data_IF_215239167448
#
_entry.id   IF_215239167448
#
_cell.length_a   1.000
_cell.length_b   1.000
_cell.length_c   1.000
_cell.angle_alpha   90.00
_cell.angle_beta   90.00
_cell.angle_gamma   90.00
#
_symmetry.space_group_name_H-M   'P 1'
#
loop_
_entity.id
_entity.type
_entity.pdbx_description
1 polymer ?
#
# COMPACT_ATOMS: atom_id res chain seq x y z
N UNK A 1 -10.28 1.46 39.29
CA UNK A 1 -10.34 1.63 38.03
C UNK A 1 -9.06 2.46 36.95
N UNK A 2 -8.53 1.96 35.67
CA UNK A 2 -7.37 2.25 35.22
C UNK A 2 -7.86 3.82 34.71
N UNK A 3 -7.49 4.98 35.55
CA UNK A 3 -7.42 5.94 35.06
C UNK A 3 -6.56 6.64 33.75
N UNK A 4 -6.01 5.42 33.12
CA UNK A 4 -5.32 6.07 31.95
C UNK A 4 -5.86 5.51 30.80
N UNK A 5 -5.34 6.13 29.67
CA UNK A 5 -6.43 6.03 28.64
C UNK A 5 -5.53 6.68 27.36
N UNK A 6 -6.00 6.58 26.10
CA UNK A 6 -5.52 7.19 24.96
C UNK A 6 -6.76 7.83 24.48
N UNK A 7 -6.22 9.28 24.07
CA UNK A 7 -7.01 10.83 23.46
C UNK A 7 -6.66 10.63 22.05
N UNK A 8 -7.36 10.38 21.65
CA UNK A 8 -7.61 10.55 20.14
C UNK A 8 -7.95 11.74 19.65
N UNK A 9 -7.10 12.41 18.83
CA UNK A 9 -7.84 13.82 17.92
C UNK A 9 -7.69 13.39 16.45
N UNK A 10 -9.26 13.86 15.90
CA UNK A 10 -8.79 14.01 14.59
C UNK A 10 -9.10 15.39 13.82
N UNK A 11 -9.24 16.07 12.43
CA UNK A 11 -9.11 17.01 12.04
C UNK A 11 -10.04 16.89 10.76
N UNK A 12 -10.12 16.85 10.03
CA UNK A 12 -11.91 16.57 9.09
C UNK A 12 -12.82 16.18 9.47
N UNK A 13 -12.80 15.05 9.95
CA UNK A 13 -14.30 14.63 11.02
C UNK A 13 -15.20 15.70 11.20
N UNK A 14 -14.04 16.54 12.42
CA UNK A 14 -14.75 17.24 12.56
C UNK A 14 -15.35 18.40 12.16
N UNK A 15 -15.00 18.71 10.84
CA UNK A 15 -15.36 19.67 10.16
C UNK A 15 -16.87 19.26 9.21
N UNK A 16 -16.83 17.72 9.40
CA UNK A 16 -18.40 17.37 8.86
C UNK A 16 -19.41 17.56 9.68
N UNK A 17 -20.64 17.49 8.77
CA UNK A 17 -22.18 17.57 9.78
C UNK A 17 -22.47 16.46 10.68
N UNK A 18 -22.86 16.68 11.33
CA UNK A 18 -23.13 16.02 13.04
C UNK A 18 -23.40 13.96 12.60
N UNK A 19 -23.99 13.95 11.56
CA UNK A 19 -24.43 12.58 10.49
C UNK A 19 -23.45 11.98 10.39
N UNK A 20 -22.18 12.53 8.86
CA UNK A 20 -21.59 12.27 8.57
C UNK A 20 -20.31 12.01 9.82
N UNK A 21 -20.09 13.15 10.64
CA UNK A 21 -19.10 13.15 11.74
C UNK A 21 -19.41 11.52 12.49
N UNK A 22 -20.41 11.16 12.82
CA UNK A 22 -20.99 10.17 13.79
C UNK A 22 -20.45 9.01 12.71
N UNK A 23 -20.74 8.76 11.39
CA UNK A 23 -20.61 7.74 10.82
C UNK A 23 -18.84 7.40 10.52
N UNK A 24 -18.41 8.57 10.43
CA UNK A 24 -16.51 8.44 10.19
C UNK A 24 -15.72 8.25 11.88
N UNK A 25 -16.37 8.65 12.70
CA UNK A 25 -16.24 8.72 14.30
C UNK A 25 -16.10 6.90 14.17
N UNK A 26 -17.58 6.28 13.91
CA UNK A 26 -17.72 4.82 14.07
C UNK A 26 -16.69 3.70 13.30
N UNK A 27 -16.46 4.28 12.34
CA UNK A 27 -15.52 3.74 11.21
C UNK A 27 -14.20 4.15 11.86
N UNK A 28 -13.58 4.95 12.46
CA UNK A 28 -12.52 5.14 12.88
C UNK A 28 -12.48 4.37 13.92
N UNK A 29 -13.55 4.15 15.16
CA UNK A 29 -13.18 3.22 15.99
C UNK A 29 -13.07 1.57 15.50
N UNK A 30 -13.89 1.05 14.79
CA UNK A 30 -13.98 -0.14 13.97
C UNK A 30 -12.59 -0.65 13.50
N UNK A 31 -12.09 0.79 13.19
CA UNK A 31 -10.15 0.46 12.90
C UNK A 31 -9.24 0.11 13.05
N UNK A 32 -9.66 0.89 14.68
CA UNK A 32 -9.04 0.61 15.55
C UNK A 32 -9.47 -0.80 16.60
N UNK A 33 -10.53 -0.68 16.59
CA UNK A 33 -10.76 -1.95 17.17
C UNK A 33 -10.64 -3.81 16.39
N UNK A 34 -10.45 -3.24 15.36
CA UNK A 34 -10.16 -4.75 14.32
C UNK A 34 -8.45 -4.88 14.87
N UNK A 35 -7.75 -3.76 14.28
CA UNK A 35 -6.10 -4.01 14.60
C UNK A 35 -6.01 -4.66 16.22
N UNK A 36 -6.85 -3.79 17.14
CA UNK A 36 -6.80 -4.23 18.22
C UNK A 36 -6.90 -5.75 18.70
N UNK A 37 -8.03 -6.07 17.87
CA UNK A 37 -8.39 -7.72 18.26
C UNK A 37 -7.29 -8.32 17.60
N UNK A 38 -6.44 -8.45 16.58
CA UNK A 38 -5.65 -9.11 15.95
C UNK A 38 -4.47 -9.25 17.27
N UNK A 39 -4.05 -8.75 18.45
CA UNK A 39 -2.95 -8.80 19.64
C UNK A 39 -4.08 -8.85 20.99
N UNK A 40 -5.69 -9.35 20.65
CA UNK A 40 -6.01 -9.77 22.00
C UNK A 40 -6.19 -9.02 22.82
N UNK A 41 -6.55 -7.53 22.01
CA UNK A 41 -6.52 -6.70 23.27
C UNK A 41 -8.08 -6.02 22.83
N UNK A 42 -8.91 -5.66 23.96
CA UNK A 42 -10.37 -5.50 23.98
C UNK A 42 -11.26 -4.44 24.83
N UNK A 43 -10.30 -3.24 24.68
CA UNK A 43 -10.83 -1.97 25.56
C UNK A 43 -12.01 -1.34 25.06
N UNK A 44 -12.25 -0.66 26.29
CA UNK A 44 -13.58 -0.11 26.07
C UNK A 44 -13.52 1.40 25.96
N UNK A 45 -14.02 1.52 24.42
CA UNK A 45 -14.51 3.33 24.05
C UNK A 45 -15.32 4.15 24.30
N UNK A 46 -14.96 5.66 24.31
CA UNK A 46 -15.74 6.40 24.63
C UNK A 46 -15.38 7.94 23.51
N UNK A 47 -17.01 8.05 23.17
CA UNK A 47 -16.98 9.68 22.25
C UNK A 47 -17.27 10.48 22.96
N UNK A 48 -16.68 11.95 23.10
CA UNK A 48 -16.94 12.99 23.80
C UNK A 48 -16.23 14.08 23.18
N UNK A 49 -17.06 15.32 23.41
CA UNK A 49 -16.00 16.42 22.97
C UNK A 49 -15.23 16.31 21.67
N UNK A 50 -15.35 16.20 20.95
CA UNK A 50 -14.79 15.85 19.30
C UNK A 50 -13.24 14.73 20.11
N UNK A 51 -13.37 13.85 20.76
CA UNK A 51 -12.19 13.08 21.10
C UNK A 51 -12.85 11.36 20.98
N UNK A 52 -11.84 10.86 20.60
CA UNK A 52 -11.95 9.25 21.14
C UNK A 52 -11.21 8.66 22.10
N UNK A 53 -11.51 8.33 23.08
CA UNK A 53 -11.25 8.00 24.60
C UNK A 53 -10.82 6.49 24.19
N UNK A 54 -9.52 5.82 24.19
CA UNK A 54 -9.58 3.98 24.45
C UNK A 54 -8.73 4.04 25.76
N UNK A 55 -9.55 3.60 26.51
CA UNK A 55 -9.24 2.78 28.21
C UNK A 55 -8.52 1.84 28.23
N UNK A 56 -7.21 1.95 28.20
CA UNK A 56 -5.83 0.88 27.57
C UNK A 56 -4.44 1.51 28.26
N UNK A 57 -3.69 0.54 28.84
CA UNK A 57 -2.41 1.55 29.29
C UNK A 57 -1.47 0.63 28.43
N UNK A 58 -1.95 -0.26 27.33
CA UNK A 58 -1.15 -1.04 26.33
C UNK A 58 -0.11 0.05 25.78
N UNK A 59 0.94 -0.30 25.46
CA UNK A 59 2.14 0.54 25.03
C UNK A 59 1.86 -0.17 23.83
N UNK A 60 1.00 -1.07 23.30
CA UNK A 60 0.93 -1.86 21.78
C UNK A 60 0.14 -0.46 20.69
N UNK A 61 -0.55 0.40 21.70
CA UNK A 61 -1.09 1.41 20.65
C UNK A 61 0.24 2.60 20.28
N UNK A 62 1.25 2.90 20.37
CA UNK A 62 1.85 3.71 20.33
C UNK A 62 2.34 2.98 18.85
N UNK A 63 3.00 2.19 18.54
CA UNK A 63 3.10 1.53 16.97
C UNK A 63 1.95 1.59 15.89
N UNK A 64 0.35 1.11 16.57
CA UNK A 64 -0.69 1.17 15.84
C UNK A 64 -1.07 2.19 15.34
N UNK A 65 -1.00 3.09 16.16
CA UNK A 65 -2.33 4.13 16.49
C UNK A 65 -1.52 5.74 15.30
N UNK A 66 -0.31 5.53 15.16
CA UNK A 66 0.50 6.28 13.71
C UNK A 66 -0.23 5.68 12.83
N UNK A 67 -0.70 4.63 12.20
CA UNK A 67 -0.87 3.99 11.16
C UNK A 67 -2.04 3.92 11.04
N UNK A 68 -3.02 4.52 11.64
CA UNK A 68 -4.82 4.58 11.19
C UNK A 68 -4.91 6.17 10.93
N UNK A 69 -5.48 6.09 9.07
CA UNK A 69 -6.20 6.96 9.05
C UNK A 69 -7.37 7.48 9.30
N UNK A 70 -7.10 8.80 9.63
CA UNK A 70 -8.04 9.46 10.31
C UNK A 70 -8.13 10.26 12.00
N UNK A 71 -6.77 9.82 12.51
CA UNK A 71 -5.76 10.15 13.74
C UNK A 71 -5.11 11.59 13.30
N UNK A 72 -5.12 12.58 13.75
CA UNK A 72 -4.33 13.76 13.64
C UNK A 72 -3.32 13.68 14.88
N UNK A 73 -3.46 13.32 15.87
CA UNK A 73 -2.57 12.85 16.86
C UNK A 73 -3.06 11.99 18.23
N UNK A 74 -2.67 11.67 19.24
CA UNK A 74 -3.09 11.26 20.11
C UNK A 74 -2.15 11.34 21.11
N UNK A 75 -2.68 11.23 22.22
CA UNK A 75 -1.63 11.25 23.69
C UNK A 75 -2.44 9.86 24.47
N UNK A 76 -1.06 9.47 25.24
CA UNK A 76 -1.26 8.53 26.54
C UNK A 76 -1.87 9.64 27.71
N UNK A 77 -2.84 9.64 28.05
CA UNK A 77 -3.21 10.95 29.53
C UNK A 77 -3.50 9.53 30.55
N UNK A 78 -3.87 10.41 31.53
CA UNK A 78 -4.39 10.23 33.40
C UNK A 78 -5.67 11.54 33.08
N UNK A 79 -6.76 10.74 33.29
CA UNK A 79 -7.98 10.98 33.87
C UNK A 79 -7.82 11.57 35.28
N UNK A 80 -8.60 12.79 35.62
CA UNK A 80 -8.63 13.12 36.76
C UNK A 80 -10.10 14.47 36.86
N UNK A 81 -11.02 14.16 38.31
CA UNK A 81 -11.77 15.13 38.40
C UNK A 81 -11.69 16.20 39.18
N UNK A 82 -12.34 17.36 39.15
CA UNK A 82 -11.80 18.46 40.03
C UNK A 82 -12.89 19.50 40.61
N UNK A 83 -13.37 20.05 41.36
CA UNK A 83 -14.32 21.10 41.64
C UNK A 83 -13.87 22.45 41.89
N UNK A 84 -12.63 22.44 41.70
CA UNK A 84 -11.57 23.81 42.21
C UNK A 84 -10.72 24.10 41.46
N UNK A 85 -9.97 25.33 40.77
CA UNK A 85 -8.76 25.03 40.41
C UNK A 85 -7.56 24.55 41.19
N UNK A 86 -7.41 24.78 42.99
CA UNK A 86 -6.34 23.90 43.57
C UNK A 86 -6.35 22.90 43.85
N UNK A 87 -7.28 22.09 43.37
CA UNK A 87 -7.43 20.82 42.96
C UNK A 87 -6.75 20.00 41.51
N UNK A 88 -6.54 20.81 40.64
CA UNK A 88 -6.06 20.78 39.63
C UNK A 88 -4.51 21.00 39.60
N UNK A 89 -4.20 22.21 40.41
CA UNK A 89 -2.62 22.50 40.73
C UNK A 89 -1.82 21.36 41.47
N UNK A 90 -2.66 21.11 42.66
CA UNK A 90 -2.36 20.16 43.67
C UNK A 90 -2.10 18.87 43.01
N UNK A 91 -2.89 18.20 42.29
CA UNK A 91 -2.45 16.74 41.71
C UNK A 91 -1.69 17.30 40.06
N UNK A 92 -1.65 18.10 39.50
CA UNK A 92 -0.34 18.64 38.58
C UNK A 92 0.74 18.96 38.89
N UNK A 93 1.10 19.14 40.19
CA UNK A 93 2.31 19.37 41.04
C UNK A 93 2.81 18.01 41.56
N UNK A 94 1.88 17.44 42.22
CA UNK A 94 1.91 16.05 42.97
C UNK A 94 2.74 15.27 42.20
N UNK A 95 2.05 15.21 40.96
CA UNK A 95 2.17 14.08 39.82
C UNK A 95 4.05 14.69 38.87
N UNK A 96 4.46 16.10 38.41
CA UNK A 96 5.08 16.20 38.14
C UNK A 96 6.24 17.27 38.62
N UNK A 97 6.10 17.38 40.04
CA UNK A 97 7.30 17.86 40.91
C UNK A 97 8.50 16.77 40.44
N UNK A 98 8.77 15.51 40.32
CA UNK A 98 9.92 15.02 40.81
C UNK A 98 10.61 15.10 38.91
N UNK A 99 9.30 14.57 38.22
CA UNK A 99 9.71 14.64 36.90
C UNK A 99 10.53 15.87 36.23
N UNK A 100 9.77 17.12 36.39
CA UNK A 100 11.10 18.15 36.29
C UNK A 100 11.96 18.82 36.61
N UNK A 101 12.35 18.11 37.70
CA UNK A 101 13.53 18.33 38.68
C UNK A 101 15.23 18.40 37.72
N UNK A 102 15.77 20.02 37.62
CA UNK A 102 16.73 19.99 37.14
C UNK A 102 16.49 20.02 35.56
N UNK A 103 14.97 20.58 35.47
CA UNK A 103 14.97 20.51 33.87
C UNK A 103 13.98 22.06 33.52
N UNK A 104 14.14 21.68 32.57
CA UNK A 104 13.46 23.42 31.70
C UNK A 104 11.96 22.69 31.28
N UNK A 105 11.06 23.46 31.56
CA UNK A 105 9.36 22.95 31.59
C UNK A 105 8.72 23.91 30.69
N UNK A 106 7.73 23.42 30.24
CA UNK A 106 6.37 24.55 29.66
C UNK A 106 4.89 23.75 30.00
N UNK A 107 4.36 24.53 30.20
CA UNK A 107 3.11 24.33 30.52
C UNK A 107 1.76 24.56 29.03
N UNK A 108 0.96 23.81 28.53
CA UNK A 108 0.44 23.98 27.57
C UNK A 108 -1.34 23.45 27.96
N UNK A 109 -2.30 24.46 28.44
CA UNK A 109 -3.67 23.89 28.59
C UNK A 109 -4.71 23.89 26.92
N UNK A 110 -5.40 23.52 27.18
CA UNK A 110 -6.73 23.15 26.34
C UNK A 110 -8.00 23.26 27.39
N UNK A 111 -9.00 24.02 27.25
CA UNK A 111 -10.63 24.17 27.80
C UNK A 111 -11.04 24.50 27.21
N UNK A 112 -12.44 23.10 27.31
CA UNK A 112 -13.74 23.27 26.08
C UNK A 112 -14.84 22.85 27.43
N UNK A 113 -16.14 24.03 27.63
CA UNK A 113 -17.16 23.68 28.24
C UNK A 113 -16.79 24.88 29.24
N UNK A 114 -17.64 25.65 29.81
CA UNK A 114 -18.10 26.83 30.75
C UNK A 114 -16.99 26.65 32.08
N UNK A 115 -16.49 27.78 32.34
CA UNK A 115 -15.42 27.95 33.78
C UNK A 115 -15.00 29.24 34.11
N UNK A 116 -14.84 29.59 34.87
CA UNK A 116 -14.43 30.95 35.55
C UNK A 116 -13.04 31.41 35.05
N UNK A 117 -12.42 30.47 34.43
CA UNK A 117 -11.12 31.05 34.11
C UNK A 117 -10.45 30.57 32.79
N UNK A 118 -9.51 31.19 32.15
CA UNK A 118 -9.14 30.58 30.66
C UNK A 118 -8.48 29.24 30.39
N UNK A 119 -7.85 28.95 29.48
CA UNK A 119 -6.38 28.14 29.36
C UNK A 119 -5.36 29.04 29.97
N UNK A 120 -4.61 30.40 29.42
CA UNK A 120 -3.92 31.28 29.67
C UNK A 120 -3.89 31.30 31.53
N UNK A 121 -4.91 31.39 32.08
CA UNK A 121 -5.37 31.53 33.81
C UNK A 121 -4.72 30.35 34.36
N UNK A 122 -5.02 29.04 33.70
CA UNK A 122 -4.27 27.45 34.37
C UNK A 122 -2.70 27.23 33.72
N UNK A 123 -1.91 28.07 32.50
CA UNK A 123 -0.78 27.91 31.78
C UNK A 123 0.18 28.19 33.32
N UNK A 124 -0.71 29.95 33.04
CA UNK A 124 0.36 30.82 34.51
C UNK A 124 0.44 29.99 35.89
N UNK A 125 -1.02 29.58 36.53
CA UNK A 125 -1.09 28.99 37.62
C UNK A 125 -0.59 28.07 37.83
N UNK A 126 -0.36 26.25 36.88
CA UNK A 126 0.72 26.26 36.94
C UNK A 126 2.09 26.13 36.52
N UNK A 127 2.43 27.47 36.00
CA UNK A 127 3.68 27.70 35.95
C UNK A 127 4.05 28.31 36.85
N UNK A 128 3.90 28.92 37.50
CA UNK A 128 4.35 29.43 39.23
C UNK A 128 4.10 28.34 40.02
N UNK A 129 3.26 27.42 40.19
CA UNK A 129 3.07 26.62 41.23
C UNK A 129 4.52 25.28 40.89
N UNK A 130 4.57 25.32 39.48
CA UNK A 130 5.93 24.46 38.83
C UNK A 130 6.91 24.86 39.02
N UNK A 131 7.35 26.27 38.96
CA UNK A 131 8.44 26.36 38.95
C UNK A 131 9.48 26.32 39.89
N UNK A 132 9.00 26.34 41.07
CA UNK A 132 10.14 25.63 42.14
C UNK A 132 10.25 24.79 42.40
N UNK A 133 10.02 23.28 41.38
CA UNK A 133 10.61 22.55 41.10
C UNK A 133 11.32 21.96 40.36
N UNK A 134 11.36 23.25 39.04
CA UNK A 134 12.46 23.01 38.25
C UNK A 134 13.77 23.70 38.28
N UNK A 135 14.11 23.48 36.43
CA UNK A 135 15.58 24.71 36.37
C UNK A 135 14.84 25.62 35.87
N UNK A 136 13.48 25.96 35.61
CA UNK A 136 13.03 27.25 34.72
C UNK A 136 11.88 26.53 33.67
N UNK A 137 11.10 27.88 33.10
CA UNK A 137 10.89 27.97 32.28
C UNK A 137 11.35 27.91 31.02
N UNK A 138 10.64 27.22 29.91
CA UNK A 138 11.36 27.37 28.12
C UNK A 138 10.47 27.25 27.03
N UNK A 139 9.20 28.15 27.05
CA UNK A 139 8.06 28.16 26.27
C UNK A 139 8.33 27.49 24.65
N UNK A 140 9.24 27.65 24.05
CA UNK A 140 9.93 27.06 22.73
C UNK A 140 10.36 25.87 22.65
N UNK A 141 11.46 25.56 23.63
CA UNK A 141 12.54 24.46 23.37
C UNK A 141 12.48 24.01 24.87
N UNK A 142 11.23 23.28 25.34
CA UNK A 142 11.01 22.56 27.08
C UNK A 142 11.78 21.21 26.67
N UNK A 143 12.21 20.69 28.04
CA UNK A 143 12.75 19.79 28.56
C UNK A 143 11.65 18.47 28.48
N UNK A 144 10.87 19.53 28.95
CA UNK A 144 9.23 18.43 29.32
C UNK A 144 8.14 19.58 28.99
N UNK A 145 7.03 19.15 28.61
CA UNK A 145 5.98 19.72 28.37
C UNK A 145 4.79 19.17 28.30
N UNK A 146 4.29 19.57 29.81
CA UNK A 146 2.82 19.48 30.92
C UNK A 146 1.75 20.01 29.88
N UNK A 147 1.14 18.97 29.20
CA UNK A 147 -0.12 19.18 28.90
C UNK A 147 -1.46 18.87 29.76
N UNK A 148 -2.13 20.11 29.40
CA UNK A 148 -3.50 19.71 30.49
C UNK A 148 -4.57 20.21 29.15
N UNK A 149 -5.63 19.09 29.13
CA UNK A 149 -7.16 19.25 28.31
C UNK A 149 -7.78 19.28 29.39
N UNK A 150 -8.42 20.66 29.53
CA UNK A 150 -9.75 20.43 30.45
C UNK A 150 -10.96 20.77 30.07
N UNK A 151 -12.01 19.36 30.46
CA UNK A 151 -13.49 19.10 29.80
C UNK A 151 -14.64 19.23 30.78
N UNK A 152 -15.37 20.44 31.37
CA UNK A 152 -16.40 20.61 32.11
C UNK A 152 -15.98 20.13 33.34
N UNK A 153 -15.91 19.59 34.41
CA UNK A 153 -15.28 18.85 35.72
C UNK A 153 -14.36 17.86 35.70
N UNK A 154 -13.89 17.43 34.18
CA UNK A 154 -12.42 16.51 34.36
C UNK A 154 -11.33 17.34 33.66
N UNK A 155 -9.69 16.79 33.84
CA UNK A 155 -8.90 17.10 33.52
C UNK A 155 -8.16 16.03 33.07
N UNK A 156 -7.41 15.95 31.60
CA UNK A 156 -6.26 15.51 31.39
C UNK A 156 -5.19 15.62 31.88
N UNK A 157 -4.14 14.79 31.68
CA UNK A 157 -2.55 15.21 31.82
C UNK A 157 -1.61 14.21 31.01
N UNK A 158 -0.78 14.99 30.22
CA UNK A 158 -0.04 14.04 29.44
C UNK A 158 1.35 14.74 29.11
N UNK A 159 2.22 14.44 28.61
CA UNK A 159 3.73 14.92 28.15
C UNK A 159 3.86 15.03 26.70
N UNK A 160 3.34 13.49 26.02
CA UNK A 160 3.69 13.32 24.70
C UNK A 160 2.52 13.64 23.63
N UNK A 161 2.49 14.04 22.56
CA UNK A 161 1.19 14.63 21.58
C UNK A 161 2.23 14.13 20.30
N UNK A 162 1.57 12.47 20.16
CA UNK A 162 2.03 11.86 19.05
C UNK A 162 1.44 12.33 18.06
N UNK A 163 2.10 12.61 16.85
CA UNK A 163 1.00 13.07 15.14
C UNK A 163 0.64 11.64 14.77
N UNK A 164 -0.60 11.97 13.98
CA UNK A 164 -0.91 10.42 12.78
C UNK A 164 -0.77 10.71 11.90
N UNK A 165 -1.03 9.65 10.79
CA UNK A 165 -0.82 9.97 9.43
C UNK A 165 -2.29 11.33 8.89
N UNK A 166 -3.08 11.31 9.43
CA UNK A 166 -4.42 12.55 9.57
C UNK A 166 -5.33 12.03 8.22
N UNK A 167 -5.80 12.80 7.78
CA UNK A 167 -7.04 12.33 6.76
C UNK A 167 -8.59 11.72 7.09
N UNK A 168 -8.83 11.11 6.30
CA UNK A 168 -10.74 10.28 6.62
C UNK A 168 -10.01 8.91 7.10
N UNK A 169 -10.87 8.23 7.95
CA UNK A 169 -10.89 7.12 8.01
C UNK A 169 -11.37 6.31 7.26
N UNK A 170 -10.39 5.15 6.71
CA UNK A 170 -10.20 4.10 5.62
C UNK A 170 -12.19 3.29 5.57
N UNK A 171 -12.39 3.29 4.00
CA UNK A 171 -13.79 3.04 3.89
C UNK A 171 -14.96 3.86 4.54
N UNK A 172 -14.33 5.29 4.63
CA UNK A 172 -15.33 6.25 4.68
C UNK A 172 -15.78 6.89 3.66
N UNK A 173 -14.81 6.74 2.29
CA UNK A 173 -15.14 7.04 1.19
C UNK A 173 -15.46 6.81 -0.09
N UNK A 174 -15.94 5.42 -0.13
CA UNK A 174 -16.15 3.76 -1.00
C UNK A 174 -14.97 3.68 -1.24
N UNK A 175 -14.88 2.78 -2.48
CA UNK A 175 -13.84 1.89 -3.39
C UNK A 175 -13.10 2.20 -4.12
N UNK A 176 -12.01 2.02 -4.39
CA UNK A 176 -11.01 2.28 -5.58
C UNK A 176 -9.94 0.86 -6.28
N UNK A 177 -9.70 1.19 -7.12
CA UNK A 177 -8.88 0.09 -8.06
C UNK A 177 -7.65 0.80 -7.75
N UNK A 178 -6.34 0.32 -7.91
CA UNK A 178 -5.44 1.13 -7.88
C UNK A 178 -4.44 -0.29 -8.72
N UNK A 179 -4.27 1.01 -9.70
CA UNK A 179 -3.03 -0.26 -11.11
C UNK A 179 -1.26 0.28 -10.32
N UNK A 180 -0.95 -0.91 -9.74
CA UNK A 180 0.10 -1.11 -8.74
C UNK A 180 1.31 -1.96 -9.65
N UNK A 181 2.25 -1.16 -10.02
CA UNK A 181 3.01 -1.97 -10.85
C UNK A 181 4.71 -2.41 -9.83
N UNK A 182 4.38 -1.53 -8.25
CA UNK A 182 5.40 -2.07 -7.09
C UNK A 182 6.62 -1.44 -7.34
N UNK A 183 6.82 -0.15 -8.07
CA UNK A 183 7.92 1.16 -8.60
C UNK A 183 7.57 1.77 -7.39
N UNK A 184 8.16 3.16 -7.47
CA UNK A 184 7.72 3.45 -6.00
C UNK A 184 6.82 4.69 -6.38
N UNK A 185 6.37 4.99 -7.32
CA UNK A 185 4.89 5.83 -7.83
C UNK A 185 3.54 5.39 -7.44
N UNK A 186 3.39 3.91 -7.55
CA UNK A 186 1.66 3.30 -7.36
C UNK A 186 1.76 3.36 -5.89
N UNK A 187 2.72 2.67 -5.24
CA UNK A 187 2.69 2.63 -3.56
C UNK A 187 2.30 4.27 -3.21
N UNK A 188 3.07 5.66 -3.35
CA UNK A 188 2.76 6.28 -2.75
C UNK A 188 1.27 7.06 -3.57
N UNK A 189 0.76 7.21 -4.97
CA UNK A 189 -0.53 7.17 -5.11
C UNK A 189 -2.03 6.40 -4.41
N UNK A 190 -1.41 5.07 -4.16
CA UNK A 190 -2.05 3.55 -3.41
C UNK A 190 -2.42 5.06 -2.05
N UNK A 191 -1.32 5.08 -1.42
CA UNK A 191 -1.24 5.91 -0.03
C UNK A 191 -2.31 6.86 0.33
N UNK A 192 -2.03 7.77 -0.93
CA UNK A 192 -2.77 9.07 -0.87
C UNK A 192 -4.14 8.83 -1.05
N UNK A 193 -4.71 7.87 -1.63
CA UNK A 193 -6.22 7.88 -1.81
C UNK A 193 -6.48 7.03 -0.43
N UNK A 194 -6.02 6.41 0.07
CA UNK A 194 -6.05 5.95 0.94
C UNK A 194 -6.11 6.68 2.30
N UNK A 195 -5.40 7.39 2.54
CA UNK A 195 -5.36 8.81 3.27
C UNK A 195 -6.90 9.54 3.18
N UNK A 196 -7.33 9.74 2.20
CA UNK A 196 -8.61 10.27 1.07
C UNK A 196 -9.48 9.22 2.29
N UNK A 197 -9.36 8.22 2.69
CA UNK A 197 -10.53 7.51 3.18
C UNK A 197 -10.95 6.43 2.22
N UNK A 198 -10.22 6.24 1.18
CA UNK A 198 -11.28 5.24 -0.19
C UNK A 198 -10.38 3.38 0.59
N UNK A 199 -11.01 3.23 0.41
CA UNK A 199 -10.89 1.09 0.34
C UNK A 199 -10.38 1.15 -0.56
N UNK A 200 -9.24 0.15 -1.12
CA UNK A 200 -8.41 0.50 -2.74
C UNK A 200 -7.65 -1.08 -2.35
N UNK A 201 -7.87 -1.70 -3.30
CA UNK A 201 -7.62 -2.94 -4.13
C UNK A 201 -6.76 -2.40 -5.28
N UNK A 202 -5.42 -3.60 -5.58
CA UNK A 202 -4.30 -3.41 -6.03
C UNK A 202 -4.84 -4.33 -7.38
N UNK A 203 -4.64 -3.49 -8.63
CA UNK A 203 -4.34 -4.40 -9.52
C UNK A 203 -2.81 -4.36 -10.63
N UNK A 204 -2.26 -5.51 -10.71
CA UNK A 204 -0.98 -5.85 -11.14
C UNK A 204 -1.05 -6.74 -12.50
N UNK A 205 -0.33 -6.18 -12.95
CA UNK A 205 -0.22 -6.79 -14.48
C UNK A 205 1.10 -7.49 -14.74
N UNK A 206 1.34 -8.36 -14.37
CA UNK A 206 2.39 -10.01 -14.37
C UNK A 206 2.84 -9.73 -15.98
N UNK A 207 4.12 -9.15 -16.15
CA UNK A 207 4.65 -9.65 -17.31
C UNK A 207 5.73 -10.76 -17.75
N UNK A 208 5.29 -11.56 -16.81
CA UNK A 208 5.95 -12.48 -16.71
C UNK A 208 7.36 -13.24 -16.55
N UNK A 209 7.81 -12.03 -15.38
CA UNK A 209 8.76 -12.26 -14.75
C UNK A 209 8.51 -12.86 -13.23
N UNK A 210 8.65 -13.99 -12.31
CA UNK A 210 8.67 -14.62 -11.25
C UNK A 210 9.00 -13.35 -10.27
N UNK A 211 10.27 -12.87 -10.51
CA UNK A 211 11.00 -11.96 -9.69
C UNK A 211 10.00 -10.25 -9.58
N UNK A 212 9.24 -9.62 -10.24
CA UNK A 212 9.11 -8.97 -10.99
C UNK A 212 7.49 -9.07 -10.15
N UNK A 213 6.94 -10.18 -9.90
CA UNK A 213 5.26 -10.44 -9.37
C UNK A 213 5.69 -10.56 -7.71
N UNK A 214 6.83 -10.88 -7.57
CA UNK A 214 7.09 -10.84 -5.67
C UNK A 214 7.94 -9.95 -5.40
N UNK A 215 8.79 -8.90 -6.40
CA UNK A 215 8.56 -7.39 -5.79
C UNK A 215 7.51 -6.64 -5.43
N UNK A 216 6.74 -6.66 -6.67
CA UNK A 216 5.04 -6.03 -6.41
C UNK A 216 4.62 -6.56 -5.34
N UNK A 217 4.68 -8.06 -4.72
CA UNK A 217 4.10 -8.11 -3.73
C UNK A 217 4.75 -8.35 -2.28
N UNK A 218 5.75 -7.74 -2.30
CA UNK A 218 6.57 -7.32 -1.08
C UNK A 218 6.37 -5.66 -0.86
N UNK A 219 6.07 -5.07 -2.34
CA UNK A 219 5.65 -3.85 -2.29
C UNK A 219 4.40 -2.87 -2.11
N UNK A 220 3.39 -4.62 -2.21
CA UNK A 220 2.19 -4.50 -1.72
C UNK A 220 1.80 -4.92 -0.17
N UNK A 221 2.50 -5.59 -0.12
CA UNK A 221 2.57 -6.43 1.55
C UNK A 221 2.86 -4.99 2.46
N UNK A 222 4.09 -4.32 2.18
CA UNK A 222 4.61 -3.36 2.88
C UNK A 222 3.30 -2.05 3.58
N UNK A 223 3.01 -1.58 2.39
CA UNK A 223 1.89 -0.68 1.63
C UNK A 223 0.59 -1.17 3.14
N UNK A 224 0.53 -1.85 2.61
CA UNK A 224 -1.22 -3.13 3.30
C UNK A 224 -0.89 -3.54 4.22
N UNK A 225 0.05 -3.59 4.64
CA UNK A 225 0.20 -4.35 6.60
C UNK A 225 0.45 -2.95 7.17
N UNK A 226 1.20 -2.17 6.54
CA UNK A 226 1.26 -0.64 7.74
C UNK A 226 -0.02 -0.08 7.48
N UNK A 227 -0.77 0.19 6.46
CA UNK A 227 -1.83 1.48 6.14
C UNK A 227 -3.12 0.87 5.50
N UNK A 228 -3.37 -0.31 5.41
CA UNK A 228 -4.95 -0.91 5.11
C UNK A 228 -5.66 -1.83 6.41
N UNK A 229 -5.17 -0.76 7.65
CA UNK A 229 -6.04 -1.04 9.06
C UNK A 229 -7.89 -1.20 8.60
N UNK A 230 -8.29 -2.35 9.37
CA UNK A 230 -9.69 -2.24 9.22
C UNK A 230 -10.36 -2.30 7.67
N UNK A 231 -9.22 -2.85 6.69
CA UNK A 231 -9.93 -3.14 5.29
C UNK A 231 -8.69 -4.38 4.94
N UNK A 232 -9.86 -5.40 4.53
CA UNK A 232 -8.68 -7.09 3.75
C UNK A 232 -8.70 -6.21 2.17
N UNK A 233 -7.66 -5.86 2.03
CA UNK A 233 -7.67 -5.41 0.93
C UNK A 233 -7.38 -6.65 0.01
N UNK A 234 -7.72 -6.89 -0.98
CA UNK A 234 -7.48 -7.51 -2.55
C UNK A 234 -6.52 -7.39 -3.39
N UNK A 235 -5.87 -8.20 -3.88
CA UNK A 235 -4.96 -8.01 -4.94
C UNK A 235 -5.24 -8.82 -6.03
N UNK A 236 -5.62 -8.09 -7.18
CA UNK A 236 -5.52 -8.65 -8.55
C UNK A 236 -4.37 -9.07 -9.44
N UNK A 237 -4.10 -10.21 -10.09
CA UNK A 237 -2.96 -10.37 -10.59
C UNK A 237 -3.01 -10.69 -12.20
N UNK A 238 -2.97 -10.37 -13.20
CA UNK A 238 -3.12 -10.77 -14.16
C UNK A 238 -2.49 -11.20 -14.90
N UNK A 239 -2.12 -12.04 -16.17
CA UNK A 239 -1.05 -12.59 -16.68
C UNK A 239 -1.24 -12.05 -18.20
N UNK A 240 -0.52 -10.91 -18.51
CA UNK A 240 -0.22 -9.83 -19.53
C UNK A 240 0.83 -10.53 -20.62
N UNK A 241 1.54 -11.96 -20.04
CA UNK A 241 2.44 -12.20 -21.11
C UNK A 241 2.32 -12.72 -22.78
N UNK A 242 0.98 -12.74 -22.84
CA UNK A 242 0.03 -12.92 -24.51
C UNK A 242 0.37 -11.44 -25.15
N UNK A 243 -0.34 -10.12 -24.08
CA UNK A 243 -0.42 -8.70 -24.47
C UNK A 243 0.94 -8.29 -25.04
N UNK A 244 2.07 -8.46 -24.16
CA UNK A 244 3.33 -8.30 -23.88
C UNK A 244 3.91 -8.99 -25.47
N UNK A 245 3.74 -10.39 -25.31
CA UNK A 245 4.15 -10.53 -26.86
C UNK A 245 3.16 -10.09 -28.48
N UNK A 246 2.11 -9.95 -28.36
CA UNK A 246 1.07 -9.08 -29.27
C UNK A 246 2.09 -8.22 -29.65
N UNK A 247 2.29 -7.15 -28.46
CA UNK A 247 2.78 -5.51 -28.19
C UNK A 247 4.43 -5.46 -28.81
N UNK A 248 5.09 -6.34 -28.33
CA UNK A 248 6.07 -6.48 -29.19
C UNK A 248 6.76 -7.53 -30.52
N UNK A 249 5.58 -7.55 -30.85
CA UNK A 249 5.59 -7.67 -32.74
C UNK A 249 4.92 -6.79 -33.67
N UNK A 250 4.14 -6.16 -32.69
CA UNK A 250 3.41 -4.78 -33.29
C UNK A 250 4.57 -3.45 -34.14
N UNK A 251 4.86 -3.66 -35.31
CA UNK A 251 5.66 -2.95 -36.46
C UNK A 251 5.93 -1.57 -35.92
N UNK A 252 4.65 -0.92 -35.46
CA UNK A 252 5.71 0.63 -34.92
C UNK A 252 5.74 0.82 -33.57
N UNK A 253 6.58 0.35 -32.82
CA UNK A 253 7.15 0.45 -31.72
C UNK A 253 6.53 1.56 -31.10
N UNK A 254 6.33 2.80 -31.25
CA UNK A 254 5.97 4.30 -30.82
C UNK A 254 4.71 4.00 -30.28
N UNK A 255 3.91 3.12 -30.65
CA UNK A 255 2.45 2.81 -30.01
C UNK A 255 2.62 1.99 -28.63
N UNK A 256 3.41 1.34 -28.40
CA UNK A 256 3.53 -0.12 -28.01
C UNK A 256 3.09 0.02 -26.34
N UNK A 257 3.90 1.50 -26.00
CA UNK A 257 3.68 1.73 -24.59
C UNK A 257 2.07 2.32 -24.14
N UNK A 258 1.59 3.16 -25.02
CA UNK A 258 0.32 3.41 -24.76
C UNK A 258 -0.41 2.53 -25.28
N UNK A 259 -0.60 1.44 -26.00
CA UNK A 259 -0.98 0.25 -26.54
C UNK A 259 -1.21 -0.20 -25.06
N UNK A 260 -0.20 -0.81 -24.29
CA UNK A 260 -0.39 -1.19 -23.25
C UNK A 260 -1.32 -0.67 -22.12
N UNK A 261 -0.84 0.51 -22.22
CA UNK A 261 -1.38 1.47 -20.69
C UNK A 261 -2.97 1.60 -21.07
N UNK A 262 -3.52 1.52 -22.26
CA UNK A 262 -5.05 1.70 -22.77
C UNK A 262 -5.63 0.74 -22.82
N UNK A 263 -4.81 -1.01 -22.99
CA UNK A 263 -5.56 -1.87 -22.48
C UNK A 263 -5.63 -2.18 -20.86
N UNK A 264 -4.63 -2.49 -20.48
CA UNK A 264 -4.65 -1.92 -19.01
C UNK A 264 -5.88 -0.99 -17.97
N UNK A 265 -6.03 0.07 -19.27
CA UNK A 265 -7.07 0.80 -18.10
C UNK A 265 -8.72 0.52 -18.61
N UNK A 266 -8.83 -0.31 -19.96
CA UNK A 266 -9.99 -0.78 -20.47
C UNK A 266 -9.95 -2.18 -19.18
N UNK A 267 -9.46 -2.98 -18.77
CA UNK A 267 -9.18 -4.21 -18.02
C UNK A 267 -9.33 -3.90 -16.71
N UNK A 268 -9.36 -2.81 -16.29
CA UNK A 268 -9.32 -1.96 -15.07
C UNK A 268 -10.84 -1.33 -14.94
N UNK A 269 -11.31 -1.23 -16.19
CA UNK A 269 -12.31 -0.60 -15.98
C UNK A 269 -13.61 -1.67 -15.85
N UNK A 270 -13.22 -2.78 -16.83
CA UNK A 270 -14.09 -3.72 -16.56
C UNK A 270 -14.16 -4.63 -14.66
N UNK A 271 -12.69 -4.02 -14.31
CA UNK A 271 -12.96 -4.87 -12.95
C UNK A 271 -13.43 -3.47 -11.87
N UNK A 272 -13.20 -2.44 -12.33
CA UNK A 272 -14.15 -1.65 -11.50
C UNK A 272 -16.05 -1.82 -11.98
N UNK A 273 -16.40 -2.29 -12.82
CA UNK A 273 -17.27 -2.43 -13.34
C UNK A 273 -18.45 -4.01 -11.97
N UNK A 274 -17.54 -4.47 -12.74
CA UNK A 274 -17.90 -6.13 -11.92
C UNK A 274 -17.53 -6.41 -10.42
N UNK A 275 -16.39 -5.73 -9.56
CA UNK A 275 -16.32 -5.48 -8.11
C UNK A 275 -17.01 -4.37 -7.54
N UNK A 276 -17.74 -3.52 -8.41
CA UNK A 276 -18.46 -1.94 -8.12
C UNK A 276 -17.21 -0.86 -7.49
N UNK A 277 -15.82 -0.40 -7.87
CA UNK A 277 -15.72 0.34 -7.78
C UNK A 277 -15.56 1.60 -8.38
N UNK A 278 -15.65 2.82 -7.65
CA UNK A 278 -15.84 4.36 -7.82
C UNK A 278 -15.15 4.93 -8.71
N UNK A 279 -13.71 4.03 -9.39
CA UNK A 279 -12.79 4.60 -10.48
C UNK A 279 -11.58 4.26 -9.52
N UNK A 280 -10.20 4.42 -10.93
CA UNK A 280 -9.42 3.27 -10.85
C UNK A 280 -8.25 4.21 -10.34
N UNK A 281 -6.78 4.59 -10.01
CA UNK A 281 -5.72 4.73 -9.46
C UNK A 281 -4.63 5.02 -10.19
N UNK A 282 -3.80 5.69 -10.58
CA UNK A 282 -2.36 5.74 -11.23
C UNK A 282 -1.55 6.73 -10.26
N UNK A 283 -0.14 5.97 -10.22
CA UNK A 283 1.06 7.22 -9.75
C UNK A 283 1.48 7.59 -11.22
N UNK A 284 0.39 8.11 -12.28
CA UNK A 284 1.15 9.02 -13.24
C UNK A 284 1.78 10.00 -13.10
N UNK A 285 2.60 10.88 -13.84
CA UNK A 285 2.91 12.39 -13.11
C UNK A 285 3.57 13.27 -14.83
N UNK A 286 2.63 14.39 -15.00
CA UNK A 286 3.03 14.96 -16.14
C UNK A 286 4.80 14.73 -16.35
N UNK A 287 5.19 14.15 -17.88
CA UNK A 287 6.47 14.51 -18.27
C UNK A 287 7.41 13.82 -17.80
N UNK A 288 7.22 12.57 -16.85
CA UNK A 288 8.13 11.49 -16.16
C UNK A 288 8.78 10.68 -17.04
N UNK A 289 7.64 9.93 -17.87
CA UNK A 289 7.94 9.21 -19.15
C UNK A 289 7.25 9.50 -20.36
N UNK A 290 7.63 9.05 -21.24
CA UNK A 290 7.05 9.43 -23.53
C UNK A 290 4.99 9.34 -22.96
N UNK A 291 4.93 7.78 -22.33
CA UNK A 291 3.70 7.67 -22.19
C UNK A 291 2.66 8.84 -21.20
N UNK A 292 3.25 9.51 -20.52
CA UNK A 292 2.91 10.62 -19.85
C UNK A 292 3.00 12.14 -20.08
N UNK A 293 3.00 12.35 -21.20
CA UNK A 293 2.73 13.64 -21.79
C UNK A 293 0.97 13.85 -21.90
N UNK A 294 0.48 15.18 -21.38
CA UNK A 294 -0.78 15.46 -21.77
C UNK A 294 -1.54 14.70 -22.74
N UNK A 295 -0.85 15.05 -23.96
CA UNK A 295 -1.73 14.13 -25.14
C UNK A 295 -1.66 12.33 -24.98
N UNK A 296 -0.58 11.93 -24.62
CA UNK A 296 -1.23 10.42 -24.44
C UNK A 296 -1.56 10.53 -23.05
N UNK A 297 -1.76 10.87 -21.92
CA UNK A 297 -2.54 10.95 -20.66
C UNK A 297 -4.15 10.75 -21.93
N UNK A 298 -4.87 11.86 -22.54
CA UNK A 298 -5.74 12.11 -22.70
C UNK A 298 -6.21 10.88 -23.68
N UNK A 299 -5.66 10.15 -24.89
CA UNK A 299 -5.51 8.92 -25.54
C UNK A 299 -5.54 7.54 -24.54
N UNK A 300 -4.85 7.78 -23.68
CA UNK A 300 -5.11 6.62 -22.64
C UNK A 300 -6.47 6.55 -21.89
N UNK A 301 -6.69 7.40 -21.30
CA UNK A 301 -8.41 8.00 -20.45
C UNK A 301 -9.13 7.47 -21.51
N UNK A 302 -9.40 8.31 -23.07
CA UNK A 302 -10.41 8.24 -24.00
C UNK A 302 -11.44 7.07 -23.79
N UNK A 303 -12.20 7.58 -23.64
CA UNK A 303 -13.37 6.00 -23.44
C UNK A 303 -13.45 5.09 -22.17
N UNK A 304 -12.46 5.52 -21.58
CA UNK A 304 -12.84 5.17 -20.22
C UNK A 304 -13.98 5.75 -19.34
N UNK A 305 -14.84 5.25 -18.85
CA UNK A 305 -16.26 5.71 -18.38
C UNK A 305 -15.91 5.37 -16.39
N UNK A 306 -14.78 5.43 -15.92
CA UNK A 306 -14.86 5.21 -14.38
C UNK A 306 -13.32 6.66 -14.09
N UNK A 307 -13.77 7.31 -13.29
CA UNK A 307 -12.65 8.21 -13.28
C UNK A 307 -11.25 7.71 -13.17
N UNK A 308 -10.39 8.36 -13.18
CA UNK A 308 -9.23 8.05 -13.03
C UNK A 308 -8.31 9.20 -12.49
N UNK A 309 -7.82 8.56 -11.25
CA UNK A 309 -7.44 9.56 -10.03
C UNK A 309 -5.63 9.43 -10.39
N UNK A 310 -5.06 10.64 -10.36
CA UNK A 310 -3.61 10.75 -10.29
C UNK A 310 -3.01 11.27 -9.61
N UNK A 311 -2.69 11.14 -7.88
CA UNK A 311 -2.55 11.96 -6.90
C UNK A 311 -1.16 12.67 -7.25
N UNK A 312 -0.30 12.20 -8.35
CA UNK A 312 1.06 12.42 -8.19
C UNK A 312 1.16 13.05 -9.81
N UNK A 313 0.19 13.44 -10.08
CA UNK A 313 -0.06 14.63 -11.62
C UNK A 313 1.04 15.70 -11.63
N UNK A 314 1.16 16.35 -10.61
CA UNK A 314 1.88 17.25 -10.61
C UNK A 314 3.24 16.95 -9.97
N UNK A 315 3.69 15.63 -9.34
CA UNK A 315 5.08 15.62 -8.15
C UNK A 315 5.85 15.07 -9.69
N UNK A 316 7.63 16.00 -8.93
CA UNK A 316 8.49 15.58 -9.83
C UNK A 316 8.87 13.97 -9.08
N UNK A 317 9.92 13.22 -9.80
CA UNK A 317 10.38 11.99 -9.57
C UNK A 317 11.04 12.24 -7.53
N UNK A 318 11.62 13.10 -7.24
CA UNK A 318 12.47 13.69 -6.46
C UNK A 318 11.22 13.81 -4.66
N UNK A 319 10.00 14.65 -5.29
CA UNK A 319 9.19 14.73 -4.29
C UNK A 319 8.23 13.46 -3.99
N UNK A 320 7.92 12.52 -5.14
CA UNK A 320 7.75 11.36 -4.63
C UNK A 320 8.60 10.05 -3.96
N UNK A 321 9.90 10.12 -4.24
CA UNK A 321 10.99 9.46 -3.28
C UNK A 321 11.04 10.17 -2.05
N UNK A 322 10.99 11.59 -2.05
CA UNK A 322 10.64 12.13 -0.83
C UNK A 322 10.03 11.65 0.25
N UNK A 323 8.84 11.51 -0.58
CA UNK A 323 7.47 11.45 0.36
C UNK A 323 6.78 10.00 0.67
N UNK A 324 7.71 8.65 -0.09
CA UNK A 324 7.72 7.34 -0.22
C UNK A 324 8.61 7.08 1.27
N UNK A 325 9.78 7.97 1.11
CA UNK A 325 10.54 7.73 2.55
C UNK A 325 10.02 8.08 3.69
N UNK A 326 9.39 9.20 3.65
CA UNK A 326 8.58 9.80 5.10
C UNK A 326 7.42 9.02 4.94
N UNK A 327 7.10 8.02 4.41
CA UNK A 327 5.79 7.03 5.31
C UNK A 327 6.29 5.70 4.80
N UNK A 328 7.40 5.55 4.80
CA UNK A 328 8.23 3.93 4.96
C UNK A 328 7.74 3.71 3.83
N UNK A 329 7.50 3.91 2.66
CA UNK A 329 7.13 2.69 1.80
C UNK A 329 8.33 2.46 0.29
N UNK A 330 9.46 3.57 0.32
CA UNK A 330 10.32 3.20 -0.10
C UNK A 330 11.22 1.79 0.22
N UNK A 331 11.06 1.21 -1.26
CA UNK A 331 11.97 -0.06 -0.70
C UNK A 331 13.23 0.14 -2.08
N UNK A 332 14.06 -0.30 -1.44
CA UNK A 332 15.13 -0.41 -2.18
C UNK A 332 15.89 -1.14 -3.43
N UNK A 333 15.11 -1.41 -4.28
CA UNK A 333 14.62 -2.41 -5.33
C UNK A 333 14.36 -1.35 -6.44
N UNK A 334 15.26 -2.06 -7.30
CA UNK A 334 15.69 -1.22 -8.97
C UNK A 334 14.39 -2.66 -9.57
N UNK A 335 13.12 -2.34 -9.68
CA UNK A 335 12.20 -2.67 -10.47
C UNK A 335 12.38 -2.06 -11.83
N UNK A 336 12.91 -3.06 -12.52
CA UNK A 336 13.21 -2.29 -14.05
C UNK A 336 11.51 -1.73 -14.29
N UNK A 337 11.68 -0.78 -15.04
CA UNK A 337 10.32 0.30 -14.98
C UNK A 337 9.10 -0.06 -16.56
N UNK A 338 8.65 -0.54 -16.11
CA UNK A 338 7.56 -1.18 -16.94
C UNK A 338 7.62 -0.45 -18.50
N UNK A 339 8.13 0.80 -18.84
CA UNK A 339 8.01 1.35 -19.75
C UNK A 339 9.47 1.35 -20.48
N UNK A 340 10.75 0.70 -19.85
CA UNK A 340 11.79 0.21 -20.53
C UNK A 340 11.79 -0.95 -21.64
N UNK A 341 10.80 -1.60 -20.83
CA UNK A 341 10.21 -3.15 -21.89
C UNK A 341 10.23 -3.49 -23.10
N UNK A 342 8.98 -1.88 -23.67
CA UNK A 342 8.29 -1.96 -24.78
C UNK A 342 8.97 -1.10 -25.90
N UNK A 343 9.90 0.01 -25.72
CA UNK A 343 10.64 0.33 -26.59
C UNK A 343 11.43 0.80 -26.56
N UNK A 344 12.48 0.84 -28.14
CA UNK A 344 13.99 1.41 -27.53
C UNK A 344 13.29 3.45 -27.88
N UNK A 345 12.52 3.21 -28.87
CA UNK A 345 11.95 5.05 -29.46
C UNK A 345 10.53 4.80 -29.00
N UNK A 346 10.23 5.23 -28.07
CA UNK A 346 8.68 5.58 -27.44
C UNK A 346 7.89 6.63 -27.84
N UNK A 347 7.61 6.61 -28.35
CA UNK A 347 6.34 8.24 -29.27
C UNK A 347 6.04 9.31 -27.76
N UNK A 348 6.45 10.25 -28.11
CA UNK A 348 6.41 11.48 -27.10
C UNK A 348 4.83 11.72 -27.36
N UNK A 349 5.08 12.41 -28.75
CA UNK A 349 3.53 12.84 -29.82
C UNK A 349 3.00 11.73 -30.63
N UNK A 350 1.99 11.24 -29.97
CA UNK A 350 1.09 9.89 -31.18
C UNK A 350 -0.29 11.07 -31.94
N UNK A 351 -0.29 10.38 -32.87
CA UNK A 351 -1.13 10.76 -34.02
C UNK A 351 -2.30 9.83 -33.54
N UNK A 352 -3.42 10.93 -33.04
CA UNK A 352 -4.68 10.50 -32.49
C UNK A 352 -5.25 9.65 -33.54
N UNK A 353 -5.70 9.78 -34.67
CA UNK A 353 -5.84 8.72 -35.39
C UNK A 353 -5.55 7.63 -36.12
N UNK A 354 -3.90 7.49 -35.87
CA UNK A 354 -3.60 6.07 -36.32
C UNK A 354 -3.21 5.67 -35.25
N UNK A 355 -3.37 6.04 -33.40
CA UNK A 355 -3.53 5.06 -32.76
C UNK A 355 -5.06 4.34 -32.27
N UNK A 356 -5.85 5.43 -32.75
CA UNK A 356 -7.56 5.00 -33.36
C UNK A 356 -7.59 3.39 -33.75
N UNK A 357 -6.51 3.53 -34.62
CA UNK A 357 -6.17 2.84 -35.97
C UNK A 357 -5.77 1.47 -35.28
N UNK A 358 -4.64 1.84 -34.67
CA UNK A 358 -3.45 0.70 -34.11
C UNK A 358 -4.91 -0.49 -32.63
N UNK A 359 -5.59 0.64 -31.40
CA UNK A 359 -5.62 0.33 -30.44
C UNK A 359 -6.95 -0.69 -30.96
N UNK A 360 -7.95 -0.32 -31.74
CA UNK A 360 -8.56 -1.19 -32.62
C UNK A 360 -8.61 -3.23 -32.57
N UNK A 361 -7.15 -3.00 -33.09
CA UNK A 361 -6.62 -4.53 -33.86
C UNK A 361 -6.72 -5.68 -32.02
N UNK A 362 -6.70 -4.47 -30.89
CA UNK A 362 -6.76 -5.27 -29.89
C UNK A 362 -7.77 -5.31 -29.37
N UNK A 363 -8.22 -6.55 -29.11
CA UNK A 363 -9.85 -7.21 -27.44
C UNK A 363 -9.14 -7.28 -26.83
N UNK A 364 -8.94 -6.16 -25.49
CA UNK A 364 -8.50 -6.76 -23.85
C UNK A 364 -8.99 -7.91 -23.78
N UNK A 365 -9.43 -8.64 -24.17
CA UNK A 365 -10.43 -10.17 -23.26
C UNK A 365 -9.92 -11.39 -24.39
N UNK A 366 -9.05 -10.81 -24.88
CA UNK A 366 -8.21 -11.75 -25.85
C UNK A 366 -6.87 -12.08 -25.10
N UNK A 367 -6.30 -11.22 -24.10
CA UNK A 367 -4.54 -11.20 -23.55
C UNK A 367 -4.99 -11.15 -21.93
N UNK A 368 -5.84 -10.85 -21.36
CA UNK A 368 -6.08 -10.67 -19.96
C UNK A 368 -7.08 -11.63 -19.03
N UNK A 369 -6.86 -13.24 -19.64
CA UNK A 369 -8.02 -13.92 -19.53
C UNK A 369 -7.91 -14.89 -18.28
N UNK A 370 -6.56 -14.59 -17.65
CA UNK A 370 -6.06 -15.43 -16.43
C UNK A 370 -6.07 -14.25 -14.88
N UNK A 371 -6.72 -14.52 -14.77
CA UNK A 371 -7.08 -12.78 -12.67
C UNK A 371 -6.85 -14.06 -11.73
N UNK A 372 -5.91 -14.04 -11.07
CA UNK A 372 -5.56 -14.78 -9.74
C UNK A 372 -6.23 -13.14 -8.51
N UNK A 373 -6.89 -13.73 -7.99
CA UNK A 373 -7.25 -12.92 -6.39
C UNK A 373 -6.67 -13.09 -5.57
N UNK A 374 -5.71 -12.75 -4.68
CA UNK A 374 -5.20 -12.90 -3.03
C UNK A 374 -6.04 -11.87 -2.08
N UNK A 375 -5.72 -11.66 -1.31
CA UNK A 375 -5.72 -10.74 -0.25
C UNK A 375 -4.41 -10.94 0.73
N UNK A 376 -4.62 -9.58 1.17
CA UNK A 376 -3.19 -9.25 2.45
C UNK A 376 -2.82 -10.40 3.04
N UNK A 377 -3.52 -11.46 4.03
CA UNK A 377 -3.28 -12.45 4.41
C UNK A 377 -2.64 -13.25 4.32
N UNK A 378 -2.80 -13.47 2.70
CA UNK A 378 -2.12 -14.66 1.83
C UNK A 378 -1.15 -13.86 0.91
N UNK A 379 -0.62 -13.09 0.68
CA UNK A 379 0.45 -12.58 0.27
C UNK A 379 1.49 -13.59 0.40
N UNK A 380 2.33 -13.86 1.53
CA UNK A 380 3.22 -14.74 2.00
C UNK A 380 2.92 -15.80 1.58
N UNK A 381 1.66 -17.07 1.78
CA UNK A 381 1.93 -17.95 1.56
C UNK A 381 2.32 -17.68 -0.27
N UNK A 382 1.42 -17.15 -1.43
CA UNK A 382 1.63 -17.27 -2.24
C UNK A 382 2.86 -16.70 -3.06
N UNK A 383 3.97 -15.43 -2.16
CA UNK A 383 5.02 -15.57 -2.49
C UNK A 383 5.83 -16.65 -2.29
N UNK A 384 5.63 -17.96 -1.36
CA UNK A 384 6.25 -19.03 -0.98
C UNK A 384 5.93 -19.84 -1.99
N UNK A 385 4.52 -19.86 -2.70
CA UNK A 385 3.97 -20.74 -4.26
C UNK A 385 5.29 -20.15 -4.92
N UNK A 386 5.38 -18.95 -5.26
CA UNK A 386 6.24 -18.85 -6.33
C UNK A 386 7.78 -19.06 -6.28
N UNK A 387 7.95 -18.89 -5.42
CA UNK A 387 9.74 -19.11 -4.62
C UNK A 387 10.23 -21.00 -4.93
N UNK A 388 9.43 -21.30 -4.58
CA UNK A 388 8.88 -22.74 -4.40
C UNK A 388 9.26 -24.09 -6.12
N UNK A 389 8.46 -23.31 -6.78
CA UNK A 389 8.60 -23.68 -8.28
C UNK A 389 10.06 -23.41 -8.65
N UNK A 390 10.92 -22.72 -8.33
CA UNK A 390 12.01 -22.72 -9.01
C UNK A 390 12.67 -23.62 -8.89
N UNK A 391 13.22 -24.38 -10.23
CA UNK A 391 14.18 -25.57 -10.05
C UNK A 391 15.34 -24.85 -9.39
N UNK A 392 16.37 -25.90 -8.71
CA UNK A 392 17.28 -25.69 -7.54
C UNK A 392 18.19 -27.28 -7.99
N UNK A 393 17.88 -27.96 -8.95
CA UNK A 393 18.95 -28.77 -9.28
C UNK A 393 18.50 -29.96 -8.77
N UNK A 394 17.81 -30.69 -7.75
CA UNK A 394 17.80 -31.63 -6.37
C UNK A 394 16.33 -31.93 -6.86
N UNK A 395 15.98 -32.89 -8.20
CA UNK A 395 14.76 -33.49 -8.47
C UNK A 395 15.07 -34.77 -9.25
N UNK A 396 14.44 -35.63 -8.68
CA UNK A 396 14.36 -37.26 -9.07
C UNK A 396 13.31 -37.14 -10.49
N UNK A 397 13.15 -38.20 -10.78
CA UNK A 397 12.15 -38.28 -12.61
C UNK A 397 11.93 -36.76 -13.93
N UNK A 398 13.13 -36.30 -13.82
CA UNK A 398 12.66 -34.93 -14.02
C UNK A 398 12.51 -35.32 -15.99
N UNK A 399 11.68 -34.73 -16.57
CA UNK A 399 11.72 -34.24 -17.53
C UNK A 399 11.38 -32.78 -17.91
N UNK A 400 13.02 -32.39 -18.48
CA UNK A 400 12.99 -30.83 -19.15
C UNK A 400 12.28 -30.40 -20.28
N UNK A 401 11.88 -29.20 -20.63
CA UNK A 401 11.25 -28.53 -21.32
C UNK A 401 11.88 -27.38 -21.58
N UNK A 402 12.05 -27.12 -23.09
CA UNK A 402 12.62 -25.90 -23.38
C UNK A 402 11.77 -25.29 -24.37
N UNK A 403 11.21 -24.06 -23.82
CA UNK A 403 10.89 -23.49 -24.31
C UNK A 403 11.09 -21.90 -25.00
N UNK A 404 12.27 -21.99 -25.78
CA UNK A 404 13.24 -21.33 -26.46
C UNK A 404 12.99 -21.52 -28.34
N UNK A 405 12.94 -20.98 -28.63
CA UNK A 405 12.94 -21.56 -30.71
C UNK A 405 13.53 -22.18 -30.90
N UNK A 406 13.16 -23.04 -32.02
CA UNK A 406 13.96 -23.92 -32.62
C UNK A 406 15.64 -24.06 -32.87
N UNK A 407 16.51 -22.88 -33.21
CA UNK A 407 17.95 -22.54 -33.65
C UNK A 407 18.16 -22.31 -32.25
N UNK A 408 17.54 -21.92 -31.17
CA UNK A 408 18.03 -21.62 -29.72
C UNK A 408 18.29 -23.11 -29.28
N UNK A 409 17.68 -23.81 -29.24
CA UNK A 409 17.25 -25.85 -28.56
C UNK A 409 18.77 -26.06 -29.67
N UNK A 410 18.73 -25.68 -31.18
CA UNK A 410 19.67 -26.71 -31.90
C UNK A 410 20.81 -26.48 -31.49
N UNK A 411 20.93 -25.23 -30.88
CA UNK A 411 22.37 -24.62 -30.41
C UNK A 411 22.76 -25.13 -29.18
N UNK A 412 21.86 -24.87 -28.05
CA UNK A 412 22.16 -26.28 -27.13
C UNK A 412 20.82 -26.50 -25.84
N UNK A 413 20.83 -27.34 -25.77
CA UNK A 413 19.81 -27.64 -25.07
C UNK A 413 20.37 -28.72 -23.87
N UNK A 414 18.95 -28.63 -22.90
CA UNK A 414 19.50 -29.73 -21.66
C UNK A 414 19.11 -31.12 -22.47
N UNK A 415 20.21 -32.00 -21.67
CA UNK A 415 19.86 -33.26 -22.80
C UNK A 415 18.61 -34.06 -21.99
N UNK A 416 18.03 -34.69 -23.45
CA UNK A 416 16.52 -35.31 -23.46
C UNK A 416 15.75 -34.07 -22.91
N UNK A 417 15.72 -32.35 -22.90
CA UNK A 417 14.67 -31.90 -23.28
C UNK A 417 13.81 -32.14 -24.25
N UNK A 418 12.60 -31.81 -24.25
CA UNK A 418 11.50 -31.73 -25.16
C UNK A 418 11.56 -29.82 -25.60
N UNK A 419 11.73 -29.77 -27.25
CA UNK A 419 11.29 -28.23 -27.60
C UNK A 419 9.75 -28.45 -27.52
N UNK A 420 9.15 -27.33 -26.87
CA UNK A 420 7.77 -26.79 -27.02
C UNK A 420 7.71 -25.77 -27.29
N UNK A 421 6.46 -25.57 -28.10
CA UNK A 421 6.25 -23.93 -28.14
C UNK A 421 5.15 -23.65 -27.32
N UNK A 422 5.13 -22.63 -26.59
CA UNK A 422 4.18 -22.14 -25.69
C UNK A 422 2.85 -22.21 -25.86
N UNK A 423 2.45 -21.86 -27.61
CA UNK A 423 1.18 -22.40 -27.55
C UNK A 423 0.61 -23.88 -27.74
N UNK A 424 1.33 -24.72 -27.95
CA UNK A 424 1.52 -26.23 -27.95
C UNK A 424 1.19 -26.89 -26.31
N UNK A 425 1.32 -25.73 -25.34
CA UNK A 425 1.45 -26.46 -24.14
C UNK A 425 0.34 -26.89 -23.73
N UNK A 426 -1.22 -26.69 -23.84
CA UNK A 426 -2.40 -27.03 -23.30
C UNK A 426 -2.35 -28.46 -24.06
N UNK A 427 -2.10 -28.71 -25.56
CA UNK A 427 -2.05 -30.24 -25.96
C UNK A 427 -0.68 -31.03 -25.28
N UNK A 428 0.47 -30.40 -24.67
CA UNK A 428 1.38 -30.99 -23.91
C UNK A 428 0.46 -31.69 -22.49
N UNK A 429 -0.35 -30.54 -21.93
CA UNK A 429 -0.83 -31.17 -20.63
C UNK A 429 -1.75 -32.44 -20.93
N UNK A 430 -2.14 -31.94 -22.15
CA UNK A 430 -3.11 -33.31 -22.05
C UNK A 430 -2.76 -34.83 -21.65
N UNK A 431 -1.47 -34.90 -22.71
CA UNK A 431 -0.96 -36.11 -22.91
C UNK A 431 0.67 -35.85 -21.74
N UNK A 432 0.88 -35.19 -20.56
CA UNK A 432 1.46 -35.29 -20.02
C UNK A 432 1.23 -36.52 -18.56
N UNK A 433 2.58 -37.16 -17.84
CA UNK A 433 2.77 -37.87 -17.07
C UNK A 433 2.16 -37.35 -15.88
N UNK A 434 1.34 -37.92 -15.18
CA UNK A 434 1.54 -37.18 -13.62
C UNK A 434 2.72 -37.37 -12.61
N UNK A 435 2.96 -38.13 -13.01
CA UNK A 435 4.20 -39.15 -12.25
C UNK A 435 5.47 -38.49 -12.22
N UNK A 436 6.14 -37.54 -13.29
CA UNK A 436 6.82 -36.91 -13.63
C UNK A 436 7.25 -35.40 -12.95
N UNK A 437 8.49 -35.05 -12.58
CA UNK A 437 8.93 -33.34 -12.33
C UNK A 437 9.02 -32.97 -13.78
N UNK A 438 7.75 -32.04 -14.39
CA UNK A 438 8.37 -31.05 -15.14
C UNK A 438 9.07 -29.88 -15.01
N UNK A 439 10.23 -29.63 -15.76
CA UNK A 439 11.55 -28.69 -15.23
C UNK A 439 11.01 -27.72 -16.66
N UNK A 440 10.21 -26.50 -16.45
CA UNK A 440 10.58 -25.61 -17.85
C UNK A 440 12.08 -24.63 -17.98
N UNK A 441 12.24 -24.50 -19.28
CA UNK A 441 13.64 -23.34 -18.69
C UNK A 441 13.24 -22.62 -20.07
N UNK A 442 13.70 -21.10 -20.44
CA UNK A 442 13.36 -20.29 -21.16
C UNK A 442 14.88 -19.09 -21.16
N UNK A 443 15.10 -18.08 -21.73
CA UNK A 443 16.53 -17.70 -21.83
C UNK A 443 16.61 -16.45 -20.55
N UNK A 444 15.12 -15.98 -20.22
CA UNK A 444 15.25 -15.32 -19.28
C UNK A 444 14.09 -15.90 -17.82
N UNK A 445 13.76 -17.11 -17.95
CA UNK A 445 12.44 -17.59 -17.15
C UNK A 445 11.09 -17.10 -17.21
N UNK A 446 11.00 -16.57 -18.07
CA UNK A 446 9.43 -15.56 -18.10
C UNK A 446 8.56 -16.69 -18.66
N UNK A 447 8.60 -17.02 -19.84
CA UNK A 447 7.81 -18.24 -20.46
C UNK A 447 7.90 -19.12 -19.75
N UNK A 448 9.04 -20.16 -18.63
CA UNK A 448 9.00 -21.36 -18.50
C UNK A 448 8.33 -21.28 -16.90
N UNK A 449 8.03 -20.29 -16.47
CA UNK A 449 7.11 -19.60 -14.81
C UNK A 449 6.36 -19.77 -15.02
N UNK A 450 5.45 -18.74 -16.73
CA UNK A 450 4.27 -19.45 -16.89
C UNK A 450 4.14 -20.51 -17.29
N UNK A 451 4.93 -21.64 -17.97
CA UNK A 451 4.29 -22.73 -18.32
C UNK A 451 3.90 -23.44 -16.81
N UNK A 452 4.73 -23.68 -16.01
CA UNK A 452 5.03 -24.25 -14.99
C UNK A 452 3.62 -23.75 -13.84
N UNK A 453 3.55 -22.76 -13.98
CA UNK A 453 2.50 -22.17 -13.06
C UNK A 453 1.11 -22.88 -13.94
N UNK A 454 0.47 -23.24 -15.32
CA UNK A 454 0.16 -23.36 -15.62
C UNK A 454 -0.20 -24.77 -15.69
N UNK A 455 0.97 -25.87 -15.52
CA UNK A 455 0.69 -27.30 -15.46
C UNK A 455 0.54 -27.62 -14.19
N UNK A 456 1.25 -26.61 -13.28
CA UNK A 456 0.87 -27.07 -11.84
C UNK A 456 -0.67 -26.80 -11.11
N UNK A 457 -1.18 -25.44 -12.23
CA UNK A 457 -2.96 -25.73 -11.88
C UNK A 457 -4.00 -26.65 -12.66
N UNK A 458 -3.18 -27.78 -13.38
CA UNK A 458 -3.44 -28.78 -13.60
C UNK A 458 -3.17 -30.16 -12.84
N UNK A 459 -2.54 -29.93 -12.32
CA UNK A 459 -2.17 -31.12 -10.65
C UNK A 459 -0.86 -31.70 -11.24
N UNK A 460 0.35 -31.19 -12.03
CA UNK A 460 1.20 -31.53 -12.21
C UNK A 460 2.35 -31.11 -11.36
N UNK A 461 3.88 -31.97 -11.25
CA UNK A 461 4.58 -31.10 -10.45
C UNK A 461 5.47 -30.38 -11.55
N UNK A 462 5.65 -29.31 -11.62
CA UNK A 462 6.34 -28.16 -12.21
C UNK A 462 6.96 -27.49 -12.10
N UNK A 463 8.59 -26.92 -12.49
CA UNK A 463 9.30 -26.16 -11.84
C UNK A 463 9.53 -25.20 -13.38
N UNK A 464 10.44 -24.43 -12.74
CA UNK A 464 10.86 -23.30 -14.10
C UNK A 464 12.43 -22.68 -12.99
N UNK A 465 13.04 -22.48 -15.14
CA UNK A 465 14.46 -22.43 -14.24
C UNK A 465 15.15 -21.40 -15.23
N UNK A 466 15.90 -19.81 -15.55
CA UNK A 466 16.20 -19.38 -16.37
C UNK A 466 17.33 -20.55 -17.46
N UNK A 467 17.40 -20.36 -18.83
CA UNK A 467 18.63 -21.13 -19.03
C UNK A 467 20.03 -21.00 -18.42
N UNK A 468 20.10 -19.50 -18.17
CA UNK A 468 21.10 -18.57 -17.44
C UNK A 468 21.61 -19.57 -15.80
N UNK A 469 20.57 -19.82 -15.87
CA UNK A 469 20.65 -20.60 -13.92
C UNK A 469 21.14 -22.02 -14.11
N UNK A 470 19.94 -22.44 -15.12
CA UNK A 470 20.44 -24.15 -15.73
C UNK A 470 21.42 -24.22 -16.07
N UNK A 471 22.41 -23.68 -17.34
CA UNK A 471 23.95 -23.52 -17.40
C UNK A 471 25.12 -23.56 -16.45
N UNK A 472 24.12 -23.08 -15.57
CA UNK A 472 25.16 -22.22 -13.86
C UNK A 472 25.17 -24.13 -13.05
N UNK A 473 24.06 -24.44 -12.51
CA UNK A 473 24.00 -25.61 -12.07
C UNK A 473 25.02 -27.08 -12.89
N UNK A 474 25.07 -26.77 -14.02
CA UNK A 474 25.63 -28.47 -14.52
C UNK A 474 27.31 -27.60 -14.21
N UNK A 475 27.87 -26.64 -13.79
CA UNK A 475 29.14 -26.23 -13.77
C UNK A 475 29.41 -26.72 -12.24
N UNK A 476 28.91 -26.69 -11.61
CA UNK A 476 29.04 -27.79 -10.02
C UNK A 476 28.90 -28.86 -10.01
#
# INVERSE_FOLDING_TARGET
MCNQMFIIRYSEIGLKGEKSRRQMENILIQNIKSELERYNIFPEFKKSDGRIYIFTDSKLLYDILPRIFGIKSFSHAEEFKFRTIEEIVSITVSKFSGMISGKKFAVSAKRSGSHSFTSMDIEKILGDALYKYSAGVDLEHPDIRIYIEIRDNRFYLFTEKIEGPGGLPLKSEGKLLSLFSGGIDSPVATYMVMKRGSATDLLFCSLAHPVDTVQMLMAAKNLLDKYSIGYNAKIFIIDGSKLVTAISEHPDQMYTNIIFKKLLYEYAEYLCEKYGYNGMVTGESIGQVSSQTPQNLMLISEGIKYPVYRPLIGFDKEETINYSKSKSLFMNQSSAEFCSLFSKNPGIIVNHKDFYNEIKKFNVKDYMQELVEIDKNTIDDYIKSIKNKRFRGELDNVEFIDLRSGSDYENWHEPGAINLNLGELRNFIEHADRFKNYVFYCKKGLNSAYAASIMSKHGFNAYYVSERDLKSMQKN
#
